data_IF_970026347347
#
_entry.id   IF_970026347347
#
_cell.length_a   1.000
_cell.length_b   1.000
_cell.length_c   1.000
_cell.angle_alpha   90.00
_cell.angle_beta   90.00
_cell.angle_gamma   90.00
#
_symmetry.space_group_name_H-M   'P 1'
#
loop_
_entity.id
_entity.type
_entity.pdbx_description
1 polymer ?
#
# COMPACT_ATOMS: atom_id res chain seq x y z
N UNK A 1 1.84 1.97 87.11
CA UNK A 1 2.21 2.61 86.11
C UNK A 1 2.96 0.77 85.31
N UNK A 2 2.25 0.86 84.55
CA UNK A 2 3.15 -0.41 82.98
C UNK A 2 3.05 -1.60 83.07
N UNK A 3 2.32 -3.07 82.08
CA UNK A 3 2.70 -2.49 80.98
C UNK A 3 1.20 -3.59 80.08
N UNK A 4 1.02 -3.04 79.17
CA UNK A 4 -0.21 -3.52 78.41
C UNK A 4 0.58 -4.54 76.88
N UNK A 5 0.48 -5.12 76.63
CA UNK A 5 0.63 -6.22 75.92
C UNK A 5 0.34 -5.87 74.62
N UNK A 6 0.77 -5.36 73.48
CA UNK A 6 0.76 -5.37 72.00
C UNK A 6 0.64 -6.65 71.33
N UNK A 7 -0.82 -6.38 71.39
CA UNK A 7 -1.17 -7.64 70.00
C UNK A 7 -0.76 -7.13 68.37
N UNK A 8 -0.29 -6.87 68.18
CA UNK A 8 0.09 -6.74 66.46
C UNK A 8 -1.27 -7.65 65.86
N UNK A 9 -2.10 -7.18 65.45
CA UNK A 9 -3.45 -7.50 64.47
C UNK A 9 -2.78 -7.93 63.44
N UNK A 10 -2.85 -8.99 62.63
CA UNK A 10 -2.47 -9.43 60.93
C UNK A 10 -3.06 -8.69 60.36
N UNK A 11 -2.87 -8.49 58.94
CA UNK A 11 -3.32 -7.25 58.03
C UNK A 11 -4.63 -7.80 57.59
N UNK A 12 -5.55 -7.06 57.19
CA UNK A 12 -6.86 -7.37 57.38
C UNK A 12 -7.19 -8.43 55.90
N UNK A 13 -7.73 -9.26 55.95
CA UNK A 13 -8.93 -10.08 55.49
C UNK A 13 -9.26 -9.23 54.26
N UNK A 14 -9.20 -8.76 53.31
CA UNK A 14 -9.61 -8.33 51.93
C UNK A 14 -10.63 -9.27 51.87
N UNK A 15 -12.21 -8.89 52.22
CA UNK A 15 -13.26 -9.74 52.19
C UNK A 15 -13.43 -9.17 50.71
N UNK A 16 -13.87 -9.81 49.76
CA UNK A 16 -14.63 -9.71 48.82
C UNK A 16 -16.05 -9.56 48.44
N UNK A 17 -16.34 -8.42 48.78
CA UNK A 17 -17.63 -7.56 48.95
C UNK A 17 -18.50 -8.57 47.94
N UNK A 18 -19.06 -8.77 47.31
CA UNK A 18 -20.04 -8.64 46.30
C UNK A 18 -21.01 -7.54 45.92
N UNK A 19 -19.95 -6.51 45.62
CA UNK A 19 -20.82 -5.47 44.92
C UNK A 19 -21.45 -5.80 43.30
N UNK A 20 -22.77 -6.39 43.61
CA UNK A 20 -23.54 -6.00 42.34
C UNK A 20 -24.24 -5.24 42.12
N UNK A 21 -23.49 -4.36 41.12
CA UNK A 21 -23.88 -3.00 40.59
C UNK A 21 -23.69 -3.48 38.98
N UNK A 22 -24.77 -3.76 38.72
CA UNK A 22 -24.77 -3.90 36.97
C UNK A 22 -24.98 -2.55 36.42
N UNK A 23 -24.17 -1.81 35.67
CA UNK A 23 -23.95 -0.48 35.21
C UNK A 23 -23.93 -1.40 33.53
N UNK A 24 -24.91 -1.72 32.83
CA UNK A 24 -25.25 -1.61 31.56
C UNK A 24 -25.49 -0.49 30.78
N UNK A 25 -24.33 0.68 30.55
CA UNK A 25 -24.66 1.35 29.84
C UNK A 25 -24.90 1.01 28.03
N UNK A 26 -25.68 0.83 27.83
CA UNK A 26 -26.12 0.35 26.50
C UNK A 26 -25.87 2.06 25.75
N UNK A 27 -24.85 2.62 25.48
CA UNK A 27 -24.40 3.70 24.55
C UNK A 27 -25.08 2.99 23.14
N UNK A 28 -25.83 3.09 22.17
CA UNK A 28 -25.87 2.83 20.88
C UNK A 28 -25.83 3.58 20.16
N UNK A 29 -24.31 3.96 20.14
CA UNK A 29 -23.73 4.57 19.02
C UNK A 29 -24.27 3.54 17.77
N UNK A 30 -25.40 4.10 17.05
CA UNK A 30 -25.25 3.71 15.69
C UNK A 30 -23.99 4.61 14.98
N UNK A 31 -22.67 4.00 14.82
CA UNK A 31 -21.59 4.61 13.73
C UNK A 31 -21.93 3.59 12.50
N UNK A 32 -22.36 4.86 11.72
CA UNK A 32 -22.58 4.42 10.21
C UNK A 32 -21.17 4.45 9.64
N UNK A 33 -20.59 2.73 9.44
CA UNK A 33 -19.24 2.30 8.71
C UNK A 33 -19.83 2.35 7.32
N UNK A 34 -19.10 3.73 7.02
CA UNK A 34 -19.00 3.75 5.57
C UNK A 34 -18.15 3.10 5.19
N UNK A 35 -18.55 1.88 4.84
CA UNK A 35 -16.86 1.31 3.48
C UNK A 35 -16.95 2.01 2.61
N UNK A 36 -16.17 2.90 2.65
CA UNK A 36 -15.43 3.38 1.27
C UNK A 36 -14.31 2.37 0.99
N UNK A 37 -14.72 1.97 -0.56
CA UNK A 37 -13.56 0.94 -1.23
C UNK A 37 -12.62 2.30 -1.42
N UNK A 38 -11.25 1.51 -0.64
CA UNK A 38 -10.01 2.82 -0.67
C UNK A 38 -9.48 2.42 -1.97
N UNK A 39 -9.22 3.13 -2.46
CA UNK A 39 -8.27 3.29 -3.70
C UNK A 39 -6.99 3.38 -3.38
N UNK A 40 -6.13 2.67 -3.88
CA UNK A 40 -4.63 2.17 -4.06
C UNK A 40 -4.19 2.24 -5.18
N UNK A 41 -3.41 3.11 -4.89
CA UNK A 41 -2.41 2.97 -5.84
C UNK A 41 -0.89 2.58 -5.67
N UNK A 42 -0.11 1.76 -7.00
CA UNK A 42 1.36 1.15 -6.60
C UNK A 42 1.97 1.91 -8.21
N UNK A 43 3.09 2.30 -7.68
CA UNK A 43 3.84 3.10 -8.89
C UNK A 43 5.23 2.99 -8.82
N UNK A 44 5.56 2.54 -10.02
CA UNK A 44 7.14 2.14 -10.43
C UNK A 44 7.61 2.85 -11.76
N UNK A 45 8.50 4.25 -10.98
CA UNK A 45 8.89 5.39 -11.59
C UNK A 45 10.74 4.99 -12.53
N UNK A 46 10.89 3.77 -12.15
CA UNK A 46 12.70 3.62 -12.65
C UNK A 46 12.46 2.54 -13.48
N UNK A 47 13.62 2.48 -14.24
CA UNK A 47 13.65 1.63 -15.14
C UNK A 47 14.16 0.57 -15.08
N UNK A 48 13.19 -0.92 -14.70
CA UNK A 48 13.85 -2.02 -14.52
C UNK A 48 12.44 -2.68 -14.63
N UNK A 49 12.29 -4.24 -14.68
CA UNK A 49 11.62 -5.62 -13.97
C UNK A 49 10.98 -5.56 -12.88
N UNK A 50 9.66 -5.87 -12.53
CA UNK A 50 8.77 -5.43 -11.23
C UNK A 50 8.22 -7.06 -11.43
N UNK A 51 7.45 -7.23 -9.98
CA UNK A 51 6.01 -8.08 -10.02
C UNK A 51 5.41 -7.21 -9.33
N UNK A 52 3.77 -7.34 -10.18
CA UNK A 52 2.63 -6.74 -9.83
C UNK A 52 2.28 -8.11 -9.15
N UNK A 53 1.35 -8.14 -7.92
CA UNK A 53 0.77 -9.19 -7.75
C UNK A 53 -1.06 -8.79 -7.41
N UNK A 54 -2.01 -9.23 -7.57
CA UNK A 54 -3.22 -8.92 -7.35
C UNK A 54 -3.46 -8.81 -6.08
N UNK A 55 -3.81 -7.98 -5.40
CA UNK A 55 -4.28 -8.03 -4.00
C UNK A 55 -5.52 -8.80 -3.73
N UNK A 56 -5.38 -9.47 -2.68
CA UNK A 56 -7.09 -10.18 -2.35
C UNK A 56 -8.17 -9.21 -2.31
N UNK A 57 -8.97 -10.04 -3.20
CA UNK A 57 -10.60 -8.99 -3.04
C UNK A 57 -10.46 -8.29 -3.81
N UNK A 58 -9.46 -7.90 -4.83
CA UNK A 58 -9.46 -7.13 -6.12
C UNK A 58 -9.94 -8.03 -7.34
N UNK A 59 -11.01 -7.70 -8.09
CA UNK A 59 -11.33 -8.08 -9.37
C UNK A 59 -10.89 -7.17 -10.61
N UNK A 60 -10.45 -5.88 -10.42
CA UNK A 60 -10.29 -5.29 -11.03
C UNK A 60 -9.28 -4.06 -11.15
N UNK A 61 -8.49 -3.63 -12.45
CA UNK A 61 -7.06 -3.15 -11.90
C UNK A 61 -7.06 -1.89 -13.12
N UNK A 62 -6.65 -0.50 -12.74
CA UNK A 62 -6.45 0.25 -13.71
C UNK A 62 -5.12 0.48 -13.66
N UNK A 63 -4.30 0.16 -14.98
CA UNK A 63 -3.10 0.60 -15.08
C UNK A 63 -2.66 1.46 -16.50
N UNK A 64 -1.90 2.58 -15.91
CA UNK A 64 -1.07 3.60 -16.85
C UNK A 64 -0.25 3.48 -17.15
N UNK A 65 0.52 3.67 -18.27
CA UNK A 65 1.25 3.67 -18.57
C UNK A 65 1.99 4.59 -19.75
N UNK A 66 3.87 5.14 -19.58
CA UNK A 66 4.76 6.04 -20.19
C UNK A 66 5.20 5.13 -20.60
N UNK A 67 5.85 5.56 -21.48
CA UNK A 67 7.57 4.91 -22.33
C UNK A 67 8.28 5.78 -21.75
N UNK A 68 9.60 5.27 -21.96
CA UNK A 68 11.01 6.34 -21.79
C UNK A 68 11.01 7.19 -22.51
N UNK A 69 12.02 8.43 -22.65
CA UNK A 69 12.21 9.44 -23.39
C UNK A 69 13.24 8.56 -24.60
N UNK A 70 13.36 9.49 -25.16
CA UNK A 70 14.52 9.12 -26.30
C UNK A 70 15.64 10.18 -25.96
N UNK A 71 17.03 9.61 -26.07
CA UNK A 71 18.08 10.95 -25.53
C UNK A 71 18.03 11.55 -26.71
N UNK A 72 18.95 12.59 -26.44
CA UNK A 72 19.26 13.54 -27.31
C UNK A 72 20.56 13.12 -28.17
N UNK A 73 21.03 13.73 -29.45
CA UNK A 73 22.14 13.06 -29.86
C UNK A 73 23.15 13.43 -29.45
N UNK A 74 24.07 12.01 -29.17
CA UNK A 74 25.17 12.03 -28.42
C UNK A 74 26.81 12.26 -29.14
N UNK A 75 27.12 12.10 -30.50
CA UNK A 75 28.15 11.95 -31.31
C UNK A 75 29.28 12.79 -31.29
N UNK A 76 29.19 13.89 -30.29
CA UNK A 76 30.38 14.52 -30.13
C UNK A 76 30.34 15.66 -31.45
N UNK A 77 29.51 15.99 -32.01
CA UNK A 77 29.85 16.59 -33.49
C UNK A 77 28.81 17.82 -33.35
N UNK A 78 29.21 18.72 -33.98
CA UNK A 78 27.95 20.38 -34.20
C UNK A 78 26.81 20.39 -34.51
N UNK A 79 26.41 19.36 -34.19
CA UNK A 79 24.57 18.74 -34.32
C UNK A 79 23.86 18.31 -33.17
N UNK A 80 22.96 18.63 -32.88
CA UNK A 80 22.42 19.50 -31.56
C UNK A 80 20.59 18.82 -31.36
N UNK A 81 19.93 17.75 -32.06
CA UNK A 81 18.94 17.69 -31.97
C UNK A 81 18.34 16.88 -30.78
N UNK A 82 17.17 16.90 -30.36
CA UNK A 82 16.57 16.63 -28.83
C UNK A 82 16.21 15.03 -29.32
N UNK A 83 15.80 14.56 -28.41
CA UNK A 83 15.11 13.23 -28.02
C UNK A 83 13.71 13.75 -28.03
N UNK A 84 12.92 12.55 -28.69
CA UNK A 84 11.15 12.70 -28.35
C UNK A 84 10.74 11.93 -26.95
N UNK A 85 9.52 12.31 -26.44
CA UNK A 85 9.08 12.02 -25.20
C UNK A 85 8.49 10.72 -25.50
N UNK A 86 8.30 10.12 -24.36
CA UNK A 86 7.41 8.68 -24.15
C UNK A 86 5.84 8.96 -24.60
N UNK A 87 5.09 7.87 -25.33
CA UNK A 87 3.75 7.32 -25.84
C UNK A 87 3.10 7.35 -24.11
N UNK A 88 2.08 7.39 -24.26
CA UNK A 88 0.81 6.83 -23.28
C UNK A 88 0.35 5.99 -23.68
N UNK A 89 0.00 4.77 -22.44
CA UNK A 89 -1.20 3.87 -22.73
C UNK A 89 -1.82 3.52 -21.13
N UNK A 90 -3.51 3.40 -21.66
CA UNK A 90 -4.42 3.33 -20.09
C UNK A 90 -5.57 2.22 -20.67
N UNK A 91 -5.71 1.13 -19.98
CA UNK A 91 -6.53 0.07 -19.53
C UNK A 91 -6.96 -0.06 -17.99
N UNK A 92 -8.31 -0.25 -18.41
CA UNK A 92 -9.06 -1.15 -17.10
C UNK A 92 -8.95 -2.34 -17.37
N UNK A 93 -8.17 -3.30 -16.38
CA UNK A 93 -8.38 -4.89 -16.67
C UNK A 93 -9.04 -5.55 -15.87
N UNK A 94 -10.00 -6.69 -16.42
CA UNK A 94 -10.68 -7.83 -15.31
C UNK A 94 -9.66 -8.82 -14.72
N UNK A 95 -9.06 -9.04 -13.54
CA UNK A 95 -8.14 -9.43 -12.91
C UNK A 95 -8.79 -10.73 -11.98
N UNK A 96 -7.85 -11.52 -11.38
CA UNK A 96 -8.00 -12.52 -10.49
C UNK A 96 -6.87 -12.19 -9.55
N UNK A 97 -7.84 -12.03 -8.18
CA UNK A 97 -6.56 -11.66 -6.86
C UNK A 97 -5.48 -12.99 -7.20
N UNK A 98 -4.62 -13.08 -6.50
CA UNK A 98 -3.10 -13.75 -6.19
C UNK A 98 -2.60 -13.76 -7.72
N UNK A 99 -2.97 -13.31 -8.79
CA UNK A 99 -2.37 -13.55 -10.05
C UNK A 99 -1.61 -12.33 -9.83
N UNK A 100 -0.43 -12.84 -10.80
CA UNK A 100 1.08 -12.44 -10.88
C UNK A 100 0.81 -11.53 -11.81
N UNK A 101 1.69 -10.68 -11.92
CA UNK A 101 1.72 -9.57 -13.59
C UNK A 101 3.63 -9.24 -13.89
N UNK A 102 4.05 -8.92 -14.64
CA UNK A 102 5.42 -8.45 -14.92
C UNK A 102 5.30 -7.00 -15.20
N UNK A 103 5.83 -6.33 -14.47
CA UNK A 103 5.95 -4.57 -14.75
C UNK A 103 7.35 -4.45 -15.27
N UNK A 104 7.75 -4.33 -16.84
CA UNK A 104 8.80 -3.70 -17.15
C UNK A 104 8.72 -1.93 -17.12
N UNK A 105 9.23 -1.10 -16.72
CA UNK A 105 9.28 0.17 -16.73
C UNK A 105 10.36 0.45 -17.65
N UNK A 106 9.99 0.97 -18.96
CA UNK A 106 11.15 1.39 -19.83
C UNK A 106 12.31 2.44 -19.67
N UNK A 107 13.32 2.15 -20.05
CA UNK A 107 14.56 3.27 -19.73
C UNK A 107 14.46 4.24 -20.72
N UNK A 108 14.66 5.32 -20.05
CA UNK A 108 15.29 6.89 -20.88
C UNK A 108 16.30 6.12 -21.84
N UNK A 109 16.27 6.66 -22.85
CA UNK A 109 17.29 6.70 -24.09
C UNK A 109 18.56 7.93 -23.47
N UNK A 110 19.95 6.89 -23.18
CA UNK A 110 21.11 7.78 -23.25
C UNK A 110 21.16 8.74 -24.17
N UNK A 111 21.82 9.88 -24.04
CA UNK A 111 22.57 10.59 -25.20
C UNK A 111 24.18 10.36 -25.70
N UNK A 112 23.87 8.90 -26.49
CA UNK A 112 25.11 8.55 -27.17
C UNK A 112 24.87 8.25 -28.34
N UNK A 113 25.69 8.36 -29.82
CA UNK A 113 25.45 8.26 -30.90
C UNK A 113 24.43 8.95 -31.87
N UNK A 114 24.68 8.72 -32.72
CA UNK A 114 23.47 9.37 -34.09
C UNK A 114 22.51 7.99 -35.04
N UNK A 115 21.50 8.03 -34.34
CA UNK A 115 20.52 8.66 -33.65
C UNK A 115 20.90 8.48 -32.43
N UNK A 116 20.78 9.59 -31.27
CA UNK A 116 20.33 9.00 -30.07
C UNK A 116 19.86 7.91 -29.92
N UNK A 117 19.85 6.96 -28.24
CA UNK A 117 19.52 5.78 -28.44
C UNK A 117 17.81 6.35 -27.74
N UNK A 118 17.03 5.46 -28.38
CA UNK A 118 15.37 5.41 -28.53
C UNK A 118 15.34 5.30 -26.77
N UNK A 119 14.32 5.47 -26.08
CA UNK A 119 13.66 5.23 -24.93
C UNK A 119 12.91 3.84 -25.06
N UNK A 120 12.99 2.97 -24.21
CA UNK A 120 11.97 1.72 -24.25
C UNK A 120 11.19 2.21 -23.95
N UNK A 121 10.47 0.93 -24.57
CA UNK A 121 8.54 0.93 -23.99
C UNK A 121 8.69 0.65 -22.83
N UNK A 122 7.40 0.79 -22.11
CA UNK A 122 6.28 0.51 -20.92
C UNK A 122 5.47 -0.65 -20.89
N UNK A 123 5.91 -1.79 -20.30
CA UNK A 123 4.93 -2.96 -20.63
C UNK A 123 4.26 -3.83 -19.10
N UNK A 124 3.30 -4.04 -19.13
CA UNK A 124 2.25 -4.27 -18.04
C UNK A 124 1.84 -5.53 -18.35
N UNK A 125 2.17 -6.93 -17.97
CA UNK A 125 1.53 -8.05 -18.07
C UNK A 125 2.65 -8.78 -19.19
N UNK A 126 1.68 -9.64 -19.96
CA UNK A 126 1.73 -10.54 -21.07
C UNK A 126 1.51 -9.19 -22.44
N UNK A 127 1.86 -8.02 -22.58
CA UNK A 127 1.59 -6.67 -23.67
C UNK A 127 -0.10 -6.13 -23.84
N UNK A 128 -0.71 -6.72 -22.01
CA UNK A 128 -1.80 -5.88 -21.84
C UNK A 128 -2.19 -4.08 -21.66
N UNK A 129 -0.99 -4.08 -21.29
CA UNK A 129 -0.97 -2.78 -21.66
C UNK A 129 0.64 -2.30 -21.95
N UNK A 130 0.93 -1.32 -23.36
CA UNK A 130 1.84 -0.92 -23.78
C UNK A 130 2.29 0.47 -24.41
N UNK A 131 3.00 1.06 -23.38
CA UNK A 131 3.74 2.25 -23.88
C UNK A 131 4.82 2.70 -24.56
N UNK A 132 4.69 3.02 -25.66
CA UNK A 132 5.66 3.27 -26.93
C UNK A 132 6.99 4.12 -26.43
N UNK A 133 7.76 3.96 -26.69
CA UNK A 133 9.10 4.59 -26.08
C UNK A 133 9.69 5.74 -27.75
N UNK A 134 9.97 7.04 -26.54
CA UNK A 134 10.91 8.06 -27.72
C UNK A 134 11.49 7.54 -28.27
N UNK A 135 11.90 8.14 -29.86
CA UNK A 135 12.71 7.69 -30.91
C UNK A 135 13.67 8.84 -30.09
N UNK A 136 15.27 8.57 -30.12
CA UNK A 136 16.24 9.11 -29.92
C UNK A 136 17.02 10.43 -30.94
N UNK A 137 17.05 11.25 -30.67
CA UNK A 137 17.76 12.71 -31.41
C UNK A 137 18.57 12.50 -32.89
N UNK A 138 17.96 13.38 -33.95
CA UNK A 138 18.51 13.17 -34.89
C UNK A 138 19.30 14.88 -35.33
N UNK A 139 19.66 15.22 -36.43
CA UNK A 139 19.16 16.49 -37.12
C UNK A 139 18.01 17.42 -36.79
N UNK A 140 17.11 16.65 -36.96
CA UNK A 140 15.49 16.66 -36.91
C UNK A 140 14.73 16.62 -35.48
N UNK A 141 15.12 16.40 -34.81
CA UNK A 141 14.89 15.72 -33.61
C UNK A 141 14.85 13.98 -33.81
N UNK A 142 14.12 13.77 -32.56
CA UNK A 142 13.73 12.54 -32.48
C UNK A 142 12.02 12.60 -32.46
N UNK A 143 11.64 11.57 -32.56
CA UNK A 143 10.24 11.18 -33.01
C UNK A 143 9.30 10.80 -31.71
N UNK A 144 8.05 11.46 -31.19
CA UNK A 144 7.52 10.92 -29.76
C UNK A 144 7.53 9.26 -29.85
N UNK A 145 7.00 8.91 -28.75
CA UNK A 145 6.31 7.33 -29.22
C UNK A 145 5.15 7.53 -29.79
N UNK A 146 4.65 6.28 -30.12
CA UNK A 146 3.34 6.23 -30.96
C UNK A 146 2.26 5.70 -30.28
N UNK A 147 1.28 6.21 -30.91
CA UNK A 147 -0.14 5.61 -30.71
C UNK A 147 -0.09 3.95 -31.20
N UNK A 148 0.38 4.21 -32.71
CA UNK A 148 0.74 2.14 -32.85
C UNK A 148 1.57 1.89 -32.51
N UNK A 149 2.66 2.04 -31.34
CA UNK A 149 3.40 1.04 -31.06
C UNK A 149 2.86 1.08 -29.33
N UNK A 150 1.24 2.08 -28.97
CA UNK A 150 0.76 1.38 -27.94
C UNK A 150 0.07 0.47 -27.77
N UNK A 151 -0.65 0.09 -27.03
CA UNK A 151 -1.75 -1.10 -26.43
C UNK A 151 -2.03 -0.78 -25.37
N UNK A 152 -3.83 -0.31 -25.47
CA UNK A 152 -4.25 -0.03 -24.36
C UNK A 152 -5.61 0.42 -24.75
N UNK A 153 -6.55 0.98 -24.26
CA UNK A 153 -7.80 1.50 -24.24
C UNK A 153 -7.63 3.19 -24.99
N UNK A 154 -7.08 3.32 -23.72
CA UNK A 154 -6.62 4.90 -24.11
C UNK A 154 -5.28 5.02 -24.27
N UNK A 155 -4.60 5.89 -25.34
CA UNK A 155 -3.69 6.30 -26.02
C UNK A 155 -3.00 7.25 -26.78
N UNK A 156 -1.82 8.27 -26.48
CA UNK A 156 -1.56 9.22 -26.98
C UNK A 156 -0.14 9.26 -27.01
N UNK A 157 0.58 10.12 -28.23
CA UNK A 157 1.40 9.60 -28.69
C UNK A 157 1.94 10.86 -27.60
N UNK A 158 3.74 10.70 -27.75
CA UNK A 158 4.56 11.96 -26.56
C UNK A 158 4.99 12.83 -27.85
N UNK A 159 5.82 14.29 -27.32
CA UNK A 159 5.87 14.53 -28.03
C UNK A 159 6.94 15.04 -29.06
N UNK A 160 7.33 15.34 -30.37
CA UNK A 160 9.00 14.93 -31.05
C UNK A 160 9.47 16.07 -30.05
N UNK A 161 10.87 15.51 -30.44
CA UNK A 161 11.84 16.28 -30.00
C UNK A 161 12.23 17.89 -31.17
N UNK A 162 13.04 18.60 -30.66
CA UNK A 162 13.03 20.06 -31.50
C UNK A 162 14.44 19.96 -33.07
N UNK A 163 14.35 20.34 -33.58
CA UNK A 163 15.68 20.74 -34.26
C UNK A 163 16.64 21.31 -33.61
N UNK A 164 17.57 21.13 -34.37
CA UNK A 164 19.31 22.05 -34.02
C UNK A 164 18.76 23.24 -34.79
N UNK A 165 19.34 24.70 -34.33
CA UNK A 165 18.95 25.99 -34.65
C UNK A 165 19.88 26.36 -36.08
N UNK A 166 19.34 25.63 -36.99
CA UNK A 166 19.78 25.81 -38.24
C UNK A 166 21.21 25.32 -38.71
N UNK A 167 22.14 25.77 -39.63
CA UNK A 167 23.61 26.12 -40.16
C UNK A 167 24.31 26.74 -39.27
N UNK A 168 23.90 27.90 -39.05
CA UNK A 168 24.36 29.07 -38.15
C UNK A 168 23.87 29.37 -37.16
N UNK A 169 23.08 28.85 -36.04
CA UNK A 169 22.36 28.40 -34.85
C UNK A 169 23.17 27.80 -33.56
N UNK A 170 23.77 28.36 -32.62
CA UNK A 170 24.31 28.19 -31.36
C UNK A 170 23.24 27.31 -30.55
N UNK A 171 22.05 27.47 -30.73
CA UNK A 171 20.93 26.49 -30.05
C UNK A 171 20.70 24.79 -30.30
N UNK A 172 20.79 23.98 -29.46
CA UNK A 172 20.72 22.62 -29.59
C UNK A 172 18.85 22.57 -29.22
N UNK A 173 18.45 21.92 -30.23
CA UNK A 173 16.79 21.39 -29.82
C UNK A 173 15.98 21.29 -28.76
N UNK A 174 15.05 21.29 -28.12
CA UNK A 174 14.76 21.22 -26.96
C UNK A 174 14.05 19.85 -27.04
N UNK A 175 13.71 18.90 -25.62
CA UNK A 175 13.59 17.47 -25.80
C UNK A 175 11.66 17.53 -25.88
N UNK A 176 11.18 16.59 -26.76
CA UNK A 176 9.69 16.66 -26.51
C UNK A 176 9.53 16.29 -25.16
N UNK A 177 8.16 16.66 -25.17
CA UNK A 177 7.21 16.08 -23.64
C UNK A 177 6.69 14.86 -23.96
N UNK A 178 6.60 14.28 -22.50
CA UNK A 178 5.65 12.95 -22.48
C UNK A 178 4.04 12.85 -22.31
N UNK A 179 3.82 12.19 -22.60
CA UNK A 179 2.01 12.61 -22.89
C UNK A 179 1.72 13.93 -22.02
N UNK A 180 0.38 14.17 -21.92
CA UNK A 180 -0.26 15.00 -21.08
C UNK A 180 -0.94 14.44 -20.05
N UNK A 181 -0.46 13.63 -19.23
CA UNK A 181 -0.92 13.29 -18.19
C UNK A 181 -2.70 12.71 -18.34
N UNK A 182 -2.73 11.89 -19.49
CA UNK A 182 -4.19 11.28 -20.05
C UNK A 182 -5.34 12.40 -20.38
N UNK A 183 -4.94 13.53 -20.70
CA UNK A 183 -5.83 14.20 -21.28
C UNK A 183 -5.42 14.50 -23.27
N UNK A 184 -4.42 13.99 -23.33
CA UNK A 184 -3.58 14.46 -24.91
C UNK A 184 -2.37 13.94 -25.03
N UNK A 185 -2.16 14.44 -26.36
CA UNK A 185 -0.77 13.78 -26.65
C UNK A 185 0.87 14.44 -25.78
N UNK A 186 2.03 14.46 -25.95
CA UNK A 186 3.03 15.27 -25.68
C UNK A 186 3.02 16.29 -26.31
N UNK A 187 3.81 17.38 -25.62
CA UNK A 187 4.02 19.05 -26.69
C UNK A 187 5.46 18.36 -27.51
N UNK A 188 5.33 19.08 -28.77
CA UNK A 188 7.07 19.16 -29.11
C UNK A 188 7.75 20.07 -28.39
N UNK A 189 9.21 19.63 -28.01
CA UNK A 189 10.29 20.45 -28.15
C UNK A 189 10.37 21.63 -28.94
N UNK A 190 10.73 22.87 -28.50
CA UNK A 190 11.06 24.08 -29.33
C UNK A 190 11.95 23.42 -30.18
N UNK A 191 12.54 24.21 -31.14
CA UNK A 191 13.81 24.42 -32.29
C UNK A 191 14.73 25.11 -31.52
N UNK A 192 15.83 24.56 -31.68
CA UNK A 192 17.01 25.52 -31.07
C UNK A 192 17.10 26.58 -31.96
N UNK A 193 17.08 28.35 -31.36
CA UNK A 193 17.24 29.63 -31.44
C UNK A 193 18.89 29.82 -32.25
N UNK A 194 19.28 30.92 -32.58
CA UNK A 194 20.31 31.66 -33.17
C UNK A 194 21.03 31.42 -31.84
N UNK A 195 20.86 32.19 -30.78
CA UNK A 195 21.90 32.28 -29.47
C UNK A 195 21.52 31.13 -28.29
N UNK A 196 19.95 30.86 -28.33
CA UNK A 196 19.38 29.96 -27.39
C UNK A 196 18.79 28.39 -27.86
N UNK A 197 19.17 27.99 -26.55
CA UNK A 197 18.60 26.40 -27.01
C UNK A 197 16.81 26.88 -27.09
N UNK A 198 16.07 25.56 -27.76
CA UNK A 198 14.41 25.65 -27.74
C UNK A 198 14.54 24.92 -26.13
N UNK A 199 13.36 25.38 -25.68
CA UNK A 199 12.36 24.87 -24.46
C UNK A 199 12.05 23.60 -25.01
N UNK A 200 12.26 22.82 -24.01
CA UNK A 200 11.56 21.10 -23.83
C UNK A 200 9.90 21.26 -23.95
N UNK A 201 9.47 20.46 -24.50
CA UNK A 201 7.62 20.14 -24.87
C UNK A 201 7.58 19.93 -23.52
N UNK A 202 5.85 20.60 -22.78
CA UNK A 202 5.03 20.41 -21.65
C UNK A 202 4.30 18.88 -22.24
N UNK A 203 4.37 18.47 -20.69
CA UNK A 203 3.28 16.87 -20.34
C UNK A 203 3.59 16.36 -19.04
N UNK A 204 3.02 15.62 -18.90
CA UNK A 204 3.79 14.55 -18.06
C UNK A 204 5.43 14.01 -18.16
N UNK A 205 6.09 14.74 -17.58
CA UNK A 205 7.52 14.39 -17.82
C UNK A 205 7.90 15.78 -18.96
N UNK A 206 7.92 16.56 -18.30
CA UNK A 206 8.64 17.81 -19.50
C UNK A 206 9.86 17.35 -20.13
N UNK A 207 9.97 17.77 -21.65
CA UNK A 207 11.01 17.38 -22.22
C UNK A 207 12.07 18.25 -21.73
N UNK A 208 13.64 17.68 -21.62
CA UNK A 208 14.78 18.48 -21.16
C UNK A 208 15.06 19.95 -21.91
N UNK A 209 15.33 21.41 -21.76
CA UNK A 209 15.90 22.72 -22.60
C UNK A 209 17.11 21.92 -23.28
N UNK A 210 16.74 22.93 -24.59
CA UNK A 210 18.08 22.47 -25.35
C UNK A 210 19.25 24.02 -24.95
N UNK A 211 20.34 23.14 -24.74
CA UNK A 211 21.56 24.29 -24.31
C UNK A 211 21.74 25.15 -25.50
N UNK A 212 22.12 26.62 -24.94
CA UNK A 212 22.32 27.27 -25.50
C UNK A 212 24.18 27.05 -25.60
N UNK A 213 24.91 28.20 -27.02
CA UNK A 213 25.99 28.03 -27.38
C UNK A 213 27.00 27.13 -26.14
N UNK A 214 27.33 27.75 -24.88
CA UNK A 214 28.31 26.65 -24.02
C UNK A 214 27.72 26.09 -23.47
N UNK A 215 26.32 25.64 -23.41
CA UNK A 215 25.60 25.07 -21.73
C UNK A 215 25.09 23.32 -22.72
N UNK A 216 24.98 22.80 -21.42
CA UNK A 216 25.20 21.62 -21.51
C UNK A 216 22.97 21.14 -22.06
N UNK A 217 22.69 20.45 -22.76
CA UNK A 217 20.97 20.64 -22.71
C UNK A 217 20.58 19.78 -21.72
N UNK A 218 19.53 19.81 -21.13
CA UNK A 218 19.00 19.02 -19.86
C UNK A 218 18.58 17.80 -20.17
N UNK A 219 18.58 17.11 -19.35
CA UNK A 219 17.58 15.70 -19.04
C UNK A 219 16.04 16.01 -19.18
N UNK A 220 15.47 15.09 -20.23
CA UNK A 220 13.76 14.73 -19.72
C UNK A 220 13.18 14.41 -18.46
N UNK A 221 12.21 15.09 -18.15
CA UNK A 221 11.61 14.41 -16.30
C UNK A 221 11.05 13.29 -16.53
N UNK A 222 10.59 12.82 -15.41
CA UNK A 222 10.12 11.50 -15.25
C UNK A 222 8.45 11.77 -14.91
N UNK A 223 7.73 11.07 -16.25
CA UNK A 223 7.96 10.16 -16.91
C UNK A 223 8.37 10.61 -18.65
N UNK A 224 9.17 10.03 -19.10
CA UNK A 224 9.29 9.97 -20.58
C UNK A 224 9.61 10.99 -20.84
N UNK A 225 9.97 12.34 -20.61
CA UNK A 225 10.43 13.25 -21.32
C UNK A 225 11.77 13.12 -22.12
N UNK A 226 11.74 13.55 -22.85
CA UNK A 226 12.64 13.59 -24.41
C UNK A 226 13.96 14.34 -23.58
N UNK A 227 15.11 14.19 -24.05
CA UNK A 227 16.44 14.73 -23.81
C UNK A 227 16.54 15.78 -24.56
N UNK A 228 17.18 17.59 -23.99
CA UNK A 228 17.28 17.84 -24.78
C UNK A 228 19.03 18.69 -25.37
N UNK A 229 18.66 18.84 -27.16
CA UNK A 229 20.18 18.42 -27.42
C UNK A 229 21.27 19.72 -26.76
N UNK A 230 22.55 19.77 -26.94
CA UNK A 230 23.63 20.83 -26.37
C UNK A 230 23.70 21.65 -27.58
N UNK A 231 24.33 22.86 -27.08
CA UNK A 231 24.91 23.84 -27.48
C UNK A 231 25.99 23.65 -28.45
N UNK A 232 26.24 24.41 -28.98
CA UNK A 232 27.30 24.13 -30.26
C UNK A 232 28.67 24.22 -29.64
N UNK A 233 28.82 24.79 -28.14
CA UNK A 233 30.17 24.95 -27.47
C UNK A 233 30.42 23.99 -26.72
N UNK A 234 28.72 23.65 -26.30
CA UNK A 234 28.80 23.06 -24.76
C UNK A 234 28.60 21.50 -24.70
N UNK A 235 28.81 21.24 -23.70
CA UNK A 235 29.05 19.58 -23.31
C UNK A 235 28.07 18.64 -23.29
N UNK A 236 28.00 17.81 -22.40
CA UNK A 236 27.06 17.12 -22.82
C UNK A 236 25.50 17.00 -23.25
N UNK A 237 25.05 16.51 -24.16
CA UNK A 237 23.29 16.37 -24.43
C UNK A 237 22.89 16.01 -23.52
N UNK A 238 21.36 16.07 -23.15
CA UNK A 238 20.65 15.20 -22.27
C UNK A 238 20.06 14.21 -22.99
N UNK A 239 19.97 13.32 -21.48
CA UNK A 239 19.32 12.15 -21.65
C UNK A 239 17.84 11.67 -21.80
N UNK A 240 17.03 11.10 -22.24
CA UNK A 240 15.28 11.00 -21.87
C UNK A 240 15.20 10.22 -20.60
N UNK A 241 13.82 10.30 -19.91
CA UNK A 241 13.76 9.91 -18.80
C UNK A 241 13.01 8.65 -18.60
N UNK A 242 13.42 7.76 -17.70
CA UNK A 242 12.75 7.05 -17.58
C UNK A 242 10.76 7.07 -18.22
N UNK A 243 10.62 5.66 -18.40
CA UNK A 243 8.90 5.76 -18.30
C UNK A 243 8.02 5.57 -16.89
N UNK A 244 6.95 5.02 -16.78
CA UNK A 244 6.26 4.55 -15.72
C UNK A 244 5.33 4.28 -15.56
N UNK A 245 5.05 3.00 -14.59
CA UNK A 245 3.84 2.24 -14.62
C UNK A 245 3.23 2.73 -13.35
N UNK A 246 2.05 2.67 -13.16
CA UNK A 246 0.85 2.96 -11.90
C UNK A 246 0.16 1.97 -12.82
N UNK A 247 -0.53 1.36 -11.21
CA UNK A 247 -1.56 0.22 -11.10
C UNK A 247 -2.61 0.88 -9.73
N UNK A 248 -3.82 1.03 -10.31
CA UNK A 248 -4.62 1.86 -9.45
C UNK A 248 -5.73 0.75 -8.81
N UNK A 249 -6.07 0.13 -8.03
CA UNK A 249 -7.55 -0.70 -8.00
C UNK A 249 -7.75 -0.28 -7.09
N UNK A 250 -9.57 -0.69 -6.91
CA UNK A 250 -10.12 -0.57 -5.23
C UNK A 250 -9.67 -1.85 -4.01
N UNK A 251 -8.84 -1.29 -3.41
CA UNK A 251 -9.24 -2.43 -2.20
C UNK A 251 -10.28 -2.54 -1.41
N UNK A 252 -10.97 -3.54 -1.31
CA UNK A 252 -11.94 -3.83 -0.51
C UNK A 252 -11.52 -4.56 1.00
N UNK A 253 -11.48 -3.12 1.72
CA UNK A 253 -10.99 -3.62 3.12
C UNK A 253 -12.44 -4.59 4.16
N UNK A 254 -11.52 -5.35 4.66
CA UNK A 254 -12.21 -5.74 6.04
C UNK A 254 -12.88 -5.15 7.47
N UNK A 255 -13.98 -5.07 7.86
CA UNK A 255 -13.68 -4.22 9.41
C UNK A 255 -13.48 -5.44 10.03
N UNK A 256 -13.08 -6.10 11.50
CA UNK A 256 -12.90 -7.12 11.94
C UNK A 256 -13.34 -6.74 13.68
N UNK A 257 -14.22 -6.73 13.80
CA UNK A 257 -14.74 -6.09 15.48
C UNK A 257 -14.85 -7.56 16.51
N UNK A 258 -13.79 -7.15 17.54
CA UNK A 258 -13.70 -8.06 18.91
C UNK A 258 -14.69 -7.46 19.78
N UNK A 259 -15.49 -8.90 20.33
CA UNK A 259 -15.45 -8.51 21.48
C UNK A 259 -15.48 -9.22 22.35
N UNK A 260 -15.34 -9.19 23.68
CA UNK A 260 -14.86 -9.78 24.76
C UNK A 260 -15.53 -9.84 26.19
N UNK A 261 -16.27 -10.76 26.99
CA UNK A 261 -16.56 -10.86 27.90
C UNK A 261 -15.83 -11.99 28.99
N UNK A 262 -16.24 -11.63 30.29
CA UNK A 262 -16.43 -12.62 31.05
C UNK A 262 -17.00 -13.39 32.22
N UNK A 263 -17.42 -14.39 32.66
CA UNK A 263 -18.88 -14.76 33.49
C UNK A 263 -18.88 -14.38 34.63
N UNK A 264 -17.94 -13.13 34.90
CA UNK A 264 -18.01 -12.74 36.46
C UNK A 264 -16.48 -11.45 36.25
N UNK A 265 -16.91 -10.22 37.04
CA UNK A 265 -15.56 -9.46 37.08
C UNK A 265 -14.59 -9.98 38.52
N UNK A 266 -15.50 -10.64 39.05
CA UNK A 266 -14.45 -11.36 40.56
C UNK A 266 -14.93 -12.79 40.84
N UNK A 267 -14.19 -13.43 40.74
CA UNK A 267 -13.57 -15.02 41.14
C UNK A 267 -13.08 -15.16 42.79
N UNK A 268 -13.02 -16.16 43.40
CA UNK A 268 -12.03 -17.07 44.45
C UNK A 268 -11.57 -18.11 43.57
N UNK A 269 -10.17 -17.81 44.03
CA UNK A 269 -9.34 -19.45 43.82
C UNK A 269 -9.95 -20.30 43.76
N UNK A 270 -9.74 -21.53 42.63
CA UNK A 270 -10.85 -22.60 42.25
C UNK A 270 -11.47 -22.56 41.75
N UNK A 271 -12.12 -21.28 41.84
CA UNK A 271 -13.50 -21.14 40.72
C UNK A 271 -13.22 -21.34 39.14
N UNK A 272 -14.10 -22.28 38.56
CA UNK A 272 -14.53 -22.06 36.74
C UNK A 272 -14.49 -20.55 36.52
N UNK A 273 -14.16 -19.74 35.69
CA UNK A 273 -14.30 -18.61 35.00
C UNK A 273 -14.59 -18.80 33.50
N UNK A 274 -15.51 -18.39 32.52
CA UNK A 274 -15.96 -18.42 31.30
C UNK A 274 -15.48 -17.72 31.07
N UNK A 275 -14.58 -17.10 29.68
CA UNK A 275 -14.29 -16.30 28.52
C UNK A 275 -15.51 -16.53 27.18
N UNK A 276 -16.12 -15.19 26.83
CA UNK A 276 -16.59 -15.45 25.36
C UNK A 276 -15.99 -14.38 24.85
N UNK A 277 -15.81 -15.05 23.72
CA UNK A 277 -14.74 -13.97 22.63
C UNK A 277 -16.29 -14.02 21.52
N UNK A 278 -15.91 -12.85 20.75
CA UNK A 278 -16.66 -12.63 19.51
C UNK A 278 -15.78 -11.63 18.31
N UNK A 279 -15.80 -12.55 17.44
CA UNK A 279 -15.62 -11.77 15.99
C UNK A 279 -16.89 -11.75 14.78
N UNK A 280 -16.91 -10.87 14.41
CA UNK A 280 -17.91 -9.61 13.29
C UNK A 280 -17.11 -9.49 12.70
N UNK A 281 -17.56 -9.69 11.03
CA UNK A 281 -17.15 -9.05 10.06
C UNK A 281 -17.96 -7.87 9.38
N UNK A 282 -17.63 -6.65 10.23
CA UNK A 282 -18.62 -5.50 9.89
C UNK A 282 -18.53 -4.71 8.75
N UNK A 283 -17.54 -5.12 7.86
CA UNK A 283 -17.64 -4.69 6.70
C UNK A 283 -18.84 -4.67 5.43
N UNK A 284 -18.95 -3.80 4.61
CA UNK A 284 -20.04 -4.05 3.26
C UNK A 284 -19.29 -4.95 2.19
N UNK A 285 -19.42 -6.05 2.16
CA UNK A 285 -19.28 -7.06 0.58
C UNK A 285 -18.17 -7.85 0.86
N UNK A 286 -17.07 -7.21 1.61
CA UNK A 286 -15.97 -7.96 1.69
C UNK A 286 -15.62 -9.11 2.99
N UNK A 287 -15.23 -10.43 2.17
CA UNK A 287 -15.08 -11.68 2.87
C UNK A 287 -13.89 -11.95 3.32
N UNK A 288 -13.66 -11.28 4.71
CA UNK A 288 -11.99 -11.74 5.27
C UNK A 288 -12.15 -13.55 5.29
N UNK A 289 -9.82 -13.10 4.88
CA UNK A 289 -9.63 -14.91 4.58
C UNK A 289 -8.37 -14.68 5.27
N UNK A 290 -7.72 -15.95 6.03
CA UNK A 290 -7.00 -15.94 6.56
C UNK A 290 -7.06 -15.24 8.49
N UNK A 291 -8.83 -15.73 8.69
CA UNK A 291 -9.16 -14.83 9.90
C UNK A 291 -8.00 -16.30 11.20
N UNK A 292 -7.67 -15.16 12.13
CA UNK A 292 -6.70 -15.73 13.06
C UNK A 292 -7.07 -14.59 14.27
N UNK A 293 -7.64 -15.30 15.45
CA UNK A 293 -7.87 -14.61 16.64
C UNK A 293 -6.47 -15.25 17.49
N UNK A 294 -5.63 -14.47 18.37
CA UNK A 294 -4.50 -14.98 19.22
C UNK A 294 -5.76 -14.60 20.27
N UNK A 295 -5.94 -15.02 21.79
CA UNK A 295 -6.28 -15.42 22.88
C UNK A 295 -6.12 -16.28 23.67
N UNK A 296 -4.81 -16.32 24.40
CA UNK A 296 -3.97 -17.23 25.39
C UNK A 296 -4.73 -17.10 27.01
N UNK A 297 -5.16 -17.94 27.95
CA UNK A 297 -5.76 -17.71 28.91
C UNK A 297 -4.22 -17.11 29.91
N UNK A 298 -4.61 -16.14 30.94
CA UNK A 298 -3.30 -15.82 31.51
C UNK A 298 -2.37 -17.02 32.07
N UNK A 299 -1.43 -16.82 32.75
CA UNK A 299 -0.68 -18.00 33.50
C UNK A 299 -1.38 -18.38 34.67
N UNK A 300 -2.39 -17.62 35.37
CA UNK A 300 -3.11 -18.19 36.32
C UNK A 300 -4.39 -18.76 36.24
N UNK A 301 -4.47 -19.31 35.44
CA UNK A 301 -5.91 -20.17 35.10
C UNK A 301 -5.38 -21.22 34.45
N UNK A 302 -5.86 -22.80 34.69
CA UNK A 302 -5.71 -23.84 34.28
C UNK A 302 -6.82 -24.07 32.88
N UNK A 303 -6.43 -24.28 31.76
CA UNK A 303 -7.14 -24.58 30.84
C UNK A 303 -8.01 -25.54 30.71
N UNK A 304 -9.71 -25.77 30.81
CA UNK A 304 -10.61 -26.84 30.86
C UNK A 304 -11.14 -27.22 29.36
N UNK A 305 -11.55 -25.98 28.70
CA UNK A 305 -12.00 -26.19 27.34
C UNK A 305 -12.29 -24.92 26.41
N UNK A 306 -12.62 -24.97 24.88
CA UNK A 306 -12.72 -23.95 24.20
C UNK A 306 -14.36 -24.68 23.58
N UNK A 307 -14.86 -24.23 23.48
CA UNK A 307 -16.50 -24.69 22.70
C UNK A 307 -16.45 -23.64 21.49
N UNK A 308 -16.64 -23.46 20.13
CA UNK A 308 -16.65 -22.86 18.89
C UNK A 308 -18.07 -22.90 18.43
N UNK A 309 -18.41 -21.75 18.06
CA UNK A 309 -19.65 -21.12 17.23
C UNK A 309 -19.59 -20.56 16.07
N UNK A 310 -19.85 -20.45 14.69
CA UNK A 310 -20.24 -21.91 14.60
C UNK A 310 -18.87 -22.75 14.64
N UNK A 311 -19.08 -24.23 14.42
CA UNK A 311 -18.03 -25.65 14.97
C UNK A 311 -16.79 -25.31 13.63
N UNK A 312 -16.40 -24.17 13.32
CA UNK A 312 -15.55 -23.71 11.90
C UNK A 312 -14.72 -23.72 12.97
N UNK A 313 -13.17 -23.65 12.27
CA UNK A 313 -11.69 -23.54 12.90
C UNK A 313 -10.76 -24.31 13.70
N UNK A 314 -10.16 -23.99 14.84
CA UNK A 314 -9.20 -24.87 15.51
C UNK A 314 -8.69 -23.95 16.54
N UNK A 315 -8.91 -24.31 17.75
CA UNK A 315 -8.37 -23.41 18.72
C UNK A 315 -7.21 -24.32 19.14
N UNK A 316 -5.71 -23.52 19.76
CA UNK A 316 -4.95 -24.42 19.96
C UNK A 316 -4.36 -23.62 21.70
N UNK A 317 -4.78 -24.26 22.53
CA UNK A 317 -4.43 -23.78 23.86
C UNK A 317 -3.12 -23.58 24.65
N UNK A 318 -2.16 -23.83 24.30
CA UNK A 318 -0.71 -24.19 24.80
C UNK A 318 -0.52 -22.59 24.05
N UNK A 319 -0.76 -22.24 23.04
CA UNK A 319 -0.19 -20.95 21.93
C UNK A 319 -2.08 -20.10 22.07
N UNK A 320 -3.12 -20.10 22.29
CA UNK A 320 -4.30 -19.05 22.14
C UNK A 320 -4.72 -18.85 20.46
N UNK A 321 -4.04 -19.65 19.69
CA UNK A 321 -4.51 -19.30 18.32
C UNK A 321 -5.69 -19.90 17.69
N UNK A 322 -6.70 -19.39 17.60
CA UNK A 322 -8.13 -19.98 17.28
C UNK A 322 -7.88 -18.99 15.74
N UNK A 323 -7.94 -20.64 14.48
CA UNK A 323 -8.22 -19.90 13.09
C UNK A 323 -9.03 -20.56 12.87
N UNK A 324 -10.09 -19.01 12.10
CA UNK A 324 -11.52 -19.64 11.77
C UNK A 324 -11.31 -19.56 10.20
N UNK A 325 -10.25 -19.15 9.12
CA UNK A 325 -10.68 -19.55 8.01
C UNK A 325 -10.96 -17.88 7.12
N UNK A 326 -12.41 -18.30 7.10
CA UNK A 326 -13.05 -17.40 6.41
C UNK A 326 -14.20 -16.56 6.96
N UNK A 327 -14.25 -15.42 6.77
CA UNK A 327 -15.59 -14.86 7.21
C UNK A 327 -15.77 -13.81 6.59
N UNK A 328 -17.70 -13.83 6.14
CA UNK A 328 -18.18 -13.62 4.97
C UNK A 328 -18.36 -11.91 5.63
N UNK A 329 -18.47 -10.90 4.67
CA UNK A 329 -19.36 -9.60 5.16
C UNK A 329 -20.82 -9.95 6.27
N UNK A 330 -20.82 -9.59 7.07
CA UNK A 330 -21.81 -9.92 8.05
C UNK A 330 -21.96 -10.81 8.66
N UNK A 331 -20.91 -11.75 8.39
CA UNK A 331 -20.69 -13.22 9.29
C UNK A 331 -19.56 -12.68 10.47
N UNK A 332 -20.34 -13.89 11.35
CA UNK A 332 -19.70 -14.20 12.90
C UNK A 332 -19.63 -15.40 13.21
N UNK A 333 -18.30 -15.52 14.08
CA UNK A 333 -17.88 -16.14 14.85
C UNK A 333 -17.66 -16.30 16.58
N UNK A 334 -17.47 -17.32 16.86
CA UNK A 334 -17.45 -17.16 18.29
C UNK A 334 -16.91 -18.11 19.19
N UNK A 335 -15.90 -17.96 20.23
CA UNK A 335 -15.45 -18.87 21.03
C UNK A 335 -15.56 -18.57 22.60
N UNK A 336 -15.66 -19.64 23.46
CA UNK A 336 -16.13 -20.14 24.81
C UNK A 336 -15.49 -20.71 25.44
N UNK A 337 -14.34 -19.87 25.89
CA UNK A 337 -13.45 -20.43 26.70
C UNK A 337 -13.60 -20.63 27.88
N UNK A 338 -13.24 -21.53 28.50
CA UNK A 338 -13.30 -22.05 30.17
C UNK A 338 -11.89 -21.96 30.92
N UNK A 339 -11.80 -21.80 32.26
CA UNK A 339 -10.42 -21.93 32.68
C UNK A 339 -10.62 -21.74 34.18
N UNK A 340 -9.95 -23.00 34.87
CA UNK A 340 -10.52 -22.49 36.80
C UNK A 340 -9.01 -21.87 36.73
N UNK A 341 -9.58 -20.85 37.82
CA UNK A 341 -8.69 -20.07 38.68
C UNK A 341 -7.62 -20.40 39.42
N UNK A 342 -6.15 -20.24 39.74
CA UNK A 342 -5.83 -21.15 40.28
C UNK A 342 -4.61 -20.21 41.23
N UNK A 343 -4.40 -18.46 41.52
CA UNK A 343 -3.94 -17.70 42.41
C UNK A 343 -4.69 -16.39 42.27
N UNK A 344 -4.71 -16.09 43.27
CA UNK A 344 -5.37 -14.35 43.72
C UNK A 344 -4.53 -13.50 42.81
N UNK A 345 -4.85 -12.50 42.31
CA UNK A 345 -4.56 -11.27 41.56
C UNK A 345 -5.64 -10.92 40.42
N UNK A 346 -5.17 -10.03 39.67
CA UNK A 346 -5.87 -9.32 38.87
C UNK A 346 -5.65 -9.83 37.16
N UNK A 347 -6.55 -10.53 36.42
CA UNK A 347 -5.94 -11.20 35.83
C UNK A 347 -6.72 -10.30 33.89
N UNK A 348 -5.86 -9.62 33.07
CA UNK A 348 -6.64 -9.42 31.80
C UNK A 348 -6.50 -10.57 30.68
N UNK A 349 -7.36 -11.04 30.52
CA UNK A 349 -7.14 -11.90 28.87
C UNK A 349 -7.76 -11.17 28.03
N UNK A 350 -7.29 -11.19 27.04
CA UNK A 350 -7.06 -10.23 25.52
C UNK A 350 -7.07 -10.86 24.30
N UNK A 351 -7.96 -11.05 24.06
CA UNK A 351 -8.12 -10.95 22.33
C UNK A 351 -7.97 -10.53 21.66
N UNK A 352 -7.12 -10.85 20.24
CA UNK A 352 -6.77 -9.62 18.91
C UNK A 352 -7.33 -10.39 18.02
N UNK A 353 -7.59 -10.02 16.41
CA UNK A 353 -7.87 -10.46 15.55
C UNK A 353 -7.10 -10.02 14.23
N UNK A 354 -6.78 -10.82 13.47
CA UNK A 354 -6.20 -10.52 11.67
C UNK A 354 -6.91 -11.22 10.64
N UNK A 355 -6.77 -10.80 9.39
CA UNK A 355 -6.90 -11.41 8.23
C UNK A 355 -5.94 -11.20 6.83
N UNK A 356 -5.95 -11.54 6.05
CA UNK A 356 -5.05 -10.96 4.81
C UNK A 356 -5.47 -9.53 4.29
N UNK A 357 -7.21 -9.03 4.57
CA UNK A 357 -7.39 -7.87 3.99
C UNK A 357 -7.01 -6.70 5.18
N UNK A 358 -6.57 -5.81 4.04
CA UNK A 358 -6.49 -4.94 5.13
C UNK A 358 -7.86 -3.83 5.74
N UNK A 359 -7.41 -3.74 7.39
CA UNK A 359 -8.61 -3.81 7.58
C UNK A 359 -8.84 -2.36 8.34
N UNK A 360 -10.34 -1.71 8.13
CA UNK A 360 -10.46 -0.13 8.38
C UNK A 360 -11.07 0.19 9.50
N UNK A 361 -11.04 0.04 10.42
CA UNK A 361 -11.38 -0.06 12.05
C UNK A 361 -10.17 -0.89 13.06
N UNK A 362 -9.06 -0.63 12.70
CA UNK A 362 -8.04 -1.44 13.43
C UNK A 362 -8.16 -1.30 14.94
N UNK A 363 -8.94 0.04 15.41
CA UNK A 363 -8.96 0.36 16.96
C UNK A 363 -9.89 -0.74 17.92
N UNK A 364 -11.21 -1.45 16.69
CA UNK A 364 -11.96 -2.72 17.43
C UNK A 364 -11.48 -4.29 16.94
N UNK A 365 -10.16 -4.55 16.78
CA UNK A 365 -9.51 -5.67 16.48
C UNK A 365 -8.88 -6.49 17.45
N UNK A 366 -9.36 -5.74 18.90
CA UNK A 366 -8.93 -6.14 20.02
C UNK A 366 -9.98 -6.00 21.12
N UNK A 367 -9.92 -6.73 22.35
CA UNK A 367 -10.68 -6.55 23.20
C UNK A 367 -10.23 -7.36 24.38
N UNK A 368 -10.54 -6.60 25.76
CA UNK A 368 -9.98 -7.04 26.98
C UNK A 368 -11.15 -7.51 28.06
N UNK A 369 -11.04 -8.34 28.85
CA UNK A 369 -11.93 -8.98 29.56
C UNK A 369 -10.95 -8.55 31.11
N UNK A 370 -11.70 -7.85 32.31
CA UNK A 370 -10.96 -8.06 33.58
C UNK A 370 -11.64 -9.17 34.65
N UNK A 371 -10.83 -9.84 35.08
CA UNK A 371 -11.01 -11.16 36.69
C UNK A 371 -9.99 -10.33 37.58
N UNK A 372 -10.81 -9.75 38.36
CA UNK A 372 -10.33 -9.84 39.90
C UNK A 372 -10.44 -10.66 40.83
N UNK A 373 -9.07 -11.83 40.87
CA UNK A 373 -9.09 -13.20 42.19
C UNK A 373 -8.81 -13.26 43.45
N UNK A 374 -9.95 -13.17 44.24
CA UNK A 374 -9.39 -13.37 45.72
C UNK A 374 -9.08 -14.31 45.99
N UNK A 375 -8.29 -14.72 47.22
CA UNK A 375 -8.30 -15.79 48.09
C UNK A 375 -9.34 -16.32 48.29
N UNK A 376 -9.81 -18.08 48.24
CA UNK A 376 -10.85 -18.52 49.11
C UNK A 376 -10.61 -17.91 50.74
N UNK A 377 -11.79 -17.33 50.60
CA UNK A 377 -11.61 -17.26 52.89
C UNK A 377 -12.04 -18.49 53.26
N UNK A 378 -11.09 -18.41 54.07
CA UNK A 378 -10.82 -19.39 55.37
C UNK A 378 -12.39 -19.10 56.16
N UNK A 379 -12.78 -20.29 56.20
CA UNK A 379 -14.33 -20.53 57.15
C UNK A 379 -13.36 -20.51 58.44
N UNK A 380 -13.77 -19.40 59.26
CA UNK A 380 -13.30 -19.64 60.22
C UNK A 380 -13.67 -20.68 61.49
N UNK A 381 -12.86 -21.67 62.16
CA UNK A 381 -13.16 -22.66 63.24
C UNK A 381 -14.02 -21.83 63.89
N UNK A 382 -15.78 -21.96 64.50
CA UNK A 382 -16.67 -21.83 65.57
C UNK A 382 -15.69 -22.52 66.64
N UNK A 383 -15.16 -21.50 67.75
CA UNK A 383 -15.01 -21.71 68.94
C UNK A 383 -15.84 -22.01 69.52
N UNK A 384 -15.73 -22.99 70.45
CA UNK A 384 -17.08 -23.85 71.15
C UNK A 384 -16.83 -23.15 72.62
#
# INVERSE_FOLDING_TARGET
METIPIYRRPHGLMKCIRTSTVNIVIVLLTIFHFSHAQVATQTFNTAGTYTFTVPIGVNSITVQAWGGGGGARGDGTSNRGAGGGGAYASSTLSVTQGTTFTVVVGAGGVATGNPGQSGQASVFGNNQVVADGGSGGTNSGGAGGTVAGSIGTTRFAGGAGGNRGGTTGVGGGGGGGGSAFSTGNGNNGANGGLTQGGSGGTGAGNGGNGGSAAQPGSDGVVPGGGGGGRGSQGGSSGMGADGRIVVTYASNAVDLAVTKTASTSSATVGQAVTFTVGITNTSNGTTATNVVVNDLLPSGYTFISAALTPSTGTYVSSTGIWTIGSLASGGSASMVLVGIVNTAGTYNNSASVTANQPDSNTANNSATAVVTVCRAGSSSPLFN
#
